data_IF_042790029535
#
_entry.id   IF_042790029535
#
_cell.length_a   1.000
_cell.length_b   1.000
_cell.length_c   1.000
_cell.angle_alpha   90.00
_cell.angle_beta   90.00
_cell.angle_gamma   90.00
#
_symmetry.space_group_name_H-M   'P 1'
#
loop_
_entity.id
_entity.type
_entity.pdbx_description
1 polymer ?
#
# COMPACT_ATOMS: atom_id res chain seq x y z
N UNK A 1 5.75 15.84 -7.93
CA UNK A 1 5.50 14.63 -8.72
C UNK A 1 4.18 14.44 -8.42
N UNK A 2 3.50 13.67 -9.23
CA UNK A 2 1.85 13.65 -9.22
C UNK A 2 1.70 12.03 -8.95
N UNK A 3 0.54 12.13 -8.56
CA UNK A 3 0.10 10.38 -8.00
C UNK A 3 -0.80 9.89 -9.56
N UNK A 4 -0.68 9.05 -9.74
CA UNK A 4 -1.50 7.96 -10.47
C UNK A 4 -3.09 8.16 -10.22
N UNK A 5 -3.59 8.54 -9.54
CA UNK A 5 -4.72 8.25 -9.47
C UNK A 5 -5.38 6.79 -9.20
N UNK A 6 -4.75 5.84 -9.61
CA UNK A 6 -5.12 4.36 -10.11
C UNK A 6 -4.44 3.11 -8.99
N UNK A 7 -5.04 2.50 -8.40
CA UNK A 7 -4.64 1.15 -8.04
C UNK A 7 -4.32 0.19 -9.07
N UNK A 8 -3.11 -0.68 -9.24
CA UNK A 8 -2.56 -1.64 -10.07
C UNK A 8 -3.13 -3.09 -9.00
N UNK A 9 -3.92 -3.64 -9.31
CA UNK A 9 -4.30 -4.61 -9.03
C UNK A 9 -3.69 -6.02 -9.75
N UNK A 10 -2.73 -7.37 -8.70
CA UNK A 10 -2.76 -8.24 -9.15
C UNK A 10 -2.79 -9.12 -8.57
N UNK A 11 -3.71 -10.25 -9.37
CA UNK A 11 -4.68 -11.17 -8.93
C UNK A 11 -3.53 -12.66 -9.37
N UNK A 12 -3.36 -13.55 -8.52
CA UNK A 12 -2.89 -15.08 -9.08
C UNK A 12 -2.41 -15.96 -8.39
N UNK A 13 -2.16 -17.47 -8.11
CA UNK A 13 -2.08 -18.07 -7.41
C UNK A 13 -0.68 -18.01 -6.70
N UNK A 14 -0.62 -18.64 -5.40
CA UNK A 14 0.69 -18.25 -4.70
C UNK A 14 1.60 -18.91 -5.45
N UNK A 15 3.02 -18.51 -5.21
CA UNK A 15 4.36 -19.34 -6.06
C UNK A 15 4.10 -18.62 -7.44
N UNK A 16 3.06 -17.72 -7.88
CA UNK A 16 2.89 -17.48 -9.38
C UNK A 16 3.71 -16.52 -9.77
N UNK A 17 5.30 -15.73 -8.97
CA UNK A 17 5.54 -14.90 -9.70
C UNK A 17 5.39 -12.81 -8.96
N UNK A 18 4.43 -13.07 -8.38
CA UNK A 18 3.40 -11.26 -8.25
C UNK A 18 4.47 -10.98 -7.90
N UNK A 19 5.40 -11.22 -7.03
CA UNK A 19 5.96 -10.38 -6.01
C UNK A 19 7.43 -9.85 -6.57
N UNK A 20 7.99 -11.01 -7.56
CA UNK A 20 9.28 -10.89 -7.73
C UNK A 20 9.35 -9.83 -8.94
N UNK A 21 8.83 -9.04 -9.73
CA UNK A 21 8.67 -7.99 -10.18
C UNK A 21 8.96 -6.48 -9.62
N UNK A 22 8.38 -6.66 -8.46
CA UNK A 22 7.99 -5.47 -7.40
C UNK A 22 9.50 -5.68 -6.23
N UNK A 23 9.84 -7.02 -5.90
CA UNK A 23 11.07 -6.93 -5.25
C UNK A 23 12.22 -6.74 -6.02
N UNK A 24 12.22 -7.02 -7.34
CA UNK A 24 13.26 -6.50 -8.31
C UNK A 24 13.02 -4.67 -8.19
N UNK A 25 12.16 -4.16 -8.81
CA UNK A 25 12.23 -2.82 -8.89
C UNK A 25 12.23 -1.75 -7.49
N UNK A 26 11.78 -2.84 -6.39
CA UNK A 26 11.78 -1.73 -5.17
C UNK A 26 13.42 -2.18 -4.76
N UNK A 27 14.33 -3.00 -5.20
CA UNK A 27 15.46 -3.47 -4.69
C UNK A 27 16.54 -2.59 -5.23
N UNK A 28 16.05 -2.41 -6.72
CA UNK A 28 17.19 -1.87 -8.02
C UNK A 28 16.68 -0.80 -8.32
N UNK A 29 15.55 0.05 -8.10
CA UNK A 29 14.93 1.37 -8.52
C UNK A 29 14.67 2.55 -7.40
N UNK A 30 14.07 2.13 -6.84
CA UNK A 30 13.62 2.77 -5.74
C UNK A 30 13.95 2.65 -4.62
N UNK A 31 14.55 1.51 -3.83
CA UNK A 31 15.08 1.61 -2.34
C UNK A 31 14.10 1.25 -1.46
N UNK A 32 14.65 1.26 -0.27
CA UNK A 32 13.95 0.77 1.41
C UNK A 32 13.10 2.28 1.50
N UNK A 33 13.83 3.38 1.23
CA UNK A 33 13.36 4.90 1.68
C UNK A 33 11.92 5.63 0.85
N UNK A 34 11.77 4.65 -0.53
CA UNK A 34 10.37 4.95 -1.22
C UNK A 34 9.95 4.26 -1.86
N UNK A 35 9.58 2.94 -0.95
CA UNK A 35 8.98 1.64 -1.64
C UNK A 35 8.66 1.32 -0.33
N UNK A 36 7.91 0.68 0.23
CA UNK A 36 6.92 -0.15 1.18
C UNK A 36 6.20 -1.32 0.57
N UNK A 37 6.00 -2.64 0.66
CA UNK A 37 5.85 -3.71 0.74
C UNK A 37 5.69 -4.00 2.16
N UNK A 38 4.12 -4.20 2.18
CA UNK A 38 3.37 -5.06 3.42
C UNK A 38 1.97 -5.74 3.20
N UNK A 39 2.26 -6.80 4.23
CA UNK A 39 0.75 -7.33 4.24
C UNK A 39 -0.04 -6.56 5.30
N UNK A 40 0.36 -5.48 5.83
CA UNK A 40 -0.80 -4.55 7.00
C UNK A 40 -1.07 -3.43 6.60
N UNK A 41 -2.90 -3.51 5.95
CA UNK A 41 -2.92 -1.69 5.92
C UNK A 41 -3.18 -1.13 6.67
N UNK A 42 -3.47 -1.31 8.06
CA UNK A 42 -3.20 -0.27 9.50
C UNK A 42 -1.64 0.50 9.18
N UNK A 43 -0.77 -0.11 8.88
CA UNK A 43 0.26 0.94 8.82
C UNK A 43 0.40 1.85 7.72
N UNK A 44 -0.43 2.16 6.85
CA UNK A 44 -1.02 3.11 5.46
C UNK A 44 -2.39 3.91 6.07
N UNK A 45 -3.38 2.93 7.08
CA UNK A 45 -4.47 3.91 7.18
C UNK A 45 -5.08 4.07 8.24
N UNK A 46 -3.71 3.57 9.44
CA UNK A 46 -4.26 3.93 10.94
C UNK A 46 -4.01 4.99 11.20
N UNK A 47 -3.55 4.85 12.67
CA UNK A 47 -3.50 6.28 13.28
C UNK A 47 -1.54 6.51 13.07
N UNK A 48 -0.65 5.51 13.46
CA UNK A 48 0.61 5.39 13.18
C UNK A 48 1.19 5.47 12.09
N UNK A 49 0.90 5.94 11.05
CA UNK A 49 1.60 6.22 9.64
C UNK A 49 2.62 6.36 8.85
N UNK A 50 3.68 6.99 10.28
CA UNK A 50 4.71 7.28 9.91
C UNK A 50 5.64 6.95 8.55
N UNK A 51 5.61 5.54 8.60
CA UNK A 51 6.42 4.95 7.37
C UNK A 51 5.98 5.49 6.57
N UNK A 52 5.09 5.73 6.06
CA UNK A 52 4.94 6.37 4.78
C UNK A 52 4.97 7.80 4.40
N UNK A 53 6.11 8.64 5.70
CA UNK A 53 6.17 9.78 5.18
C UNK A 53 6.55 10.46 3.78
N UNK A 54 7.84 9.10 3.10
CA UNK A 54 8.55 9.12 1.94
C UNK A 54 8.19 8.16 1.03
N UNK A 55 7.39 7.78 0.97
CA UNK A 55 7.12 6.65 -0.02
C UNK A 55 6.51 7.40 -1.14
N UNK A 56 6.86 6.72 -1.86
CA UNK A 56 6.06 7.07 -3.59
C UNK A 56 5.42 5.54 -4.46
N UNK A 57 5.85 4.54 -3.45
CA UNK A 57 5.01 3.59 -4.06
C UNK A 57 5.18 2.23 -2.72
N UNK A 58 4.09 2.30 -2.52
CA UNK A 58 3.29 1.17 -1.68
C UNK A 58 2.66 -0.23 -2.10
N UNK A 59 3.00 -1.39 -2.22
CA UNK A 59 2.88 -2.67 -2.22
C UNK A 59 1.84 -3.31 -0.58
N UNK A 60 0.56 -3.54 -0.95
CA UNK A 60 0.15 -3.98 -0.57
C UNK A 60 -0.14 -5.75 -1.03
N UNK A 61 0.30 -6.52 -0.14
CA UNK A 61 0.73 -8.09 -0.05
C UNK A 61 -0.29 -8.59 0.66
N UNK A 62 -1.41 -9.01 -0.37
CA UNK A 62 -2.63 -9.53 1.15
C UNK A 62 -2.94 -8.29 1.47
N UNK A 63 -3.09 -7.33 1.79
CA UNK A 63 -3.17 -6.51 2.98
C UNK A 63 -5.16 -5.97 3.07
N UNK A 64 -5.25 -6.20 2.19
CA UNK A 64 -6.75 -5.74 1.47
C UNK A 64 -7.65 -6.75 1.68
N UNK A 65 -8.79 -6.23 3.29
CA UNK A 65 -9.79 -6.80 3.39
C UNK A 65 -11.08 -6.10 2.96
N UNK A 66 -11.64 -6.48 2.13
CA UNK A 66 -12.77 -5.89 1.88
C UNK A 66 -14.45 -6.13 2.46
N UNK A 67 -14.20 -7.06 3.82
CA UNK A 67 -14.88 -6.99 4.77
C UNK A 67 -15.16 -5.52 5.48
N UNK A 68 -14.01 -5.22 5.76
CA UNK A 68 -14.13 -3.52 6.63
C UNK A 68 -13.80 -2.42 5.82
N UNK A 69 -15.00 -1.92 5.61
CA UNK A 69 -15.30 -0.93 4.72
C UNK A 69 -15.06 0.52 5.31
N UNK A 70 -14.84 0.45 6.22
CA UNK A 70 -14.18 1.90 7.18
C UNK A 70 -12.60 2.16 6.32
N UNK A 71 -11.96 0.90 7.14
CA UNK A 71 -10.79 1.03 6.48
C UNK A 71 -10.42 1.45 4.63
N UNK A 72 -11.15 0.61 3.82
CA UNK A 72 -11.39 0.59 2.09
C UNK A 72 -11.46 1.70 1.64
N UNK A 73 -12.79 2.66 3.10
CA UNK A 73 -12.63 4.01 2.51
C UNK A 73 -11.79 4.90 2.73
N UNK A 74 -10.75 5.12 3.94
CA UNK A 74 -9.58 5.53 4.24
C UNK A 74 -8.53 5.36 3.01
N UNK A 75 -8.68 4.05 2.66
CA UNK A 75 -7.15 3.65 1.62
C UNK A 75 -7.71 4.06 0.38
N UNK A 76 -9.42 4.14 -0.56
CA UNK A 76 -9.61 5.07 -1.41
C UNK A 76 -9.27 6.24 -1.13
N UNK A 77 -9.27 7.07 -0.61
CA UNK A 77 -9.24 9.00 -0.39
C UNK A 77 -7.38 8.42 0.10
N UNK A 78 -7.13 7.80 0.06
CA UNK A 78 -5.34 7.60 0.00
C UNK A 78 -4.93 7.67 -1.67
N UNK A 79 -5.91 7.09 -2.53
CA UNK A 79 -5.55 6.94 -3.35
C UNK A 79 -5.41 8.10 -4.44
N UNK A 80 -6.44 9.23 -4.36
CA UNK A 80 -6.36 10.83 -5.08
C UNK A 80 -5.84 11.26 -4.28
N UNK A 81 -5.91 11.73 -2.55
CA UNK A 81 -5.70 12.91 -2.18
C UNK A 81 -3.92 13.37 -2.53
N UNK A 82 -3.95 14.45 -2.28
CA UNK A 82 -2.56 15.22 -2.70
C UNK A 82 -2.27 15.50 -1.38
N UNK A 83 -2.69 15.32 -0.35
CA UNK A 83 -2.04 15.78 1.03
C UNK A 83 -2.43 14.62 2.05
N UNK A 84 -1.62 14.27 3.23
CA UNK A 84 -1.81 13.24 4.20
C UNK A 84 -1.65 14.15 5.46
N UNK A 85 -2.19 13.50 6.41
CA UNK A 85 -1.61 13.65 8.01
C UNK A 85 -0.89 12.51 8.08
N UNK A 86 0.37 13.08 8.94
CA UNK A 86 1.49 11.91 9.17
C UNK A 86 1.21 11.89 10.50
N UNK A 87 1.15 10.74 11.32
CA UNK A 87 0.76 10.67 13.31
C UNK A 87 2.43 9.89 13.38
N UNK A 88 3.04 10.06 14.16
CA UNK A 88 4.58 9.58 14.89
C UNK A 88 3.83 9.25 16.38
N UNK A 89 4.28 8.12 16.91
CA UNK A 89 4.16 7.78 18.00
C UNK A 89 4.93 8.98 19.08
N UNK A 90 4.01 9.27 20.02
CA UNK A 90 4.83 10.61 20.91
C UNK A 90 4.76 11.65 20.44
N UNK A 91 4.60 12.04 19.17
CA UNK A 91 4.46 13.89 18.34
C UNK A 91 3.55 13.66 17.84
N UNK A 92 3.50 15.08 17.42
CA UNK A 92 2.05 15.58 17.37
C UNK A 92 2.39 15.55 15.50
N UNK A 93 0.99 15.15 15.32
CA UNK A 93 0.87 15.34 13.88
C UNK A 93 1.07 16.21 12.91
N UNK A 94 1.80 15.50 11.74
CA UNK A 94 2.12 17.19 10.43
C UNK A 94 1.36 16.55 8.98
N UNK A 95 1.16 18.10 8.48
CA UNK A 95 0.11 17.64 7.65
C UNK A 95 1.56 17.98 6.27
N UNK A 96 1.50 16.80 5.08
CA UNK A 96 2.70 16.78 3.86
C UNK A 96 1.91 16.35 3.09
N UNK A 97 2.49 17.20 1.61
CA UNK A 97 1.86 16.15 0.39
C UNK A 97 2.49 14.86 0.49
N UNK A 98 1.45 14.58 -0.39
CA UNK A 98 1.34 13.09 -0.53
C UNK A 98 1.73 12.48 -2.29
N UNK A 99 2.82 11.71 -2.32
CA UNK A 99 3.00 11.23 -3.61
C UNK A 99 3.03 9.96 -3.86
N UNK A 100 2.19 9.18 -2.75
CA UNK A 100 2.23 7.73 -2.63
C UNK A 100 1.44 6.71 -3.78
N UNK A 101 1.93 6.01 -4.62
CA UNK A 101 1.01 4.96 -5.33
C UNK A 101 1.39 3.77 -4.87
N UNK A 102 -0.07 3.23 -5.26
CA UNK A 102 -0.65 1.96 -4.60
C UNK A 102 -0.51 0.54 -5.61
N UNK A 103 0.27 -0.53 -5.22
CA UNK A 103 0.05 -1.36 -6.27
C UNK A 103 -0.86 -2.87 -4.80
N UNK A 104 -1.77 -3.60 -5.27
CA UNK A 104 -2.15 -4.69 -4.81
C UNK A 104 -2.27 -6.39 -4.94
N UNK A 105 -1.44 -7.08 -4.32
CA UNK A 105 -1.00 -8.19 -4.52
C UNK A 105 -1.91 -8.86 -4.25
N UNK A 106 -3.00 -9.86 -4.84
CA UNK A 106 -4.11 -10.74 -4.14
C UNK A 106 -4.07 -12.47 -4.18
N UNK A 107 -3.66 -13.01 -3.66
CA UNK A 107 -4.35 -14.51 -3.93
C UNK A 107 -5.68 -15.11 -4.49
N UNK A 108 -5.72 -16.06 -5.49
CA UNK A 108 -6.36 -16.41 -6.09
C UNK A 108 -7.07 -17.56 -4.84
N UNK A 109 -7.95 -17.61 -4.62
CA UNK A 109 -8.37 -18.36 -3.82
C UNK A 109 -9.43 -19.65 -4.70
N UNK A 110 -8.81 -20.88 -5.19
CA UNK A 110 -9.90 -21.60 -6.09
C UNK A 110 -10.31 -22.44 -4.56
N UNK A 111 -12.28 -22.40 -5.06
CA UNK A 111 -12.52 -22.99 -4.10
C UNK A 111 -12.59 -24.39 -4.44
N UNK A 112 -12.23 -25.28 -3.01
CA UNK A 112 -11.96 -26.51 -2.99
C UNK A 112 -13.32 -27.14 -3.42
N UNK A 113 -13.35 -27.72 -4.70
CA UNK A 113 -14.50 -28.99 -5.32
C UNK A 113 -14.32 -29.53 -3.94
N UNK A 114 -15.79 -29.36 -3.13
CA UNK A 114 -16.84 -30.43 -2.41
C UNK A 114 -17.36 -31.27 -3.12
#
# INVERSE_FOLDING_TARGET
MEKTGTVIIIKGKQGSGKNAAFNVFNRYVLGPNLSLTTPRMDLITGRFNSIRQSMIMCVLDEAVDNSDRAVMNKFKNLITADEVQIEYKGKEPVTLSDFCNYIVILITISPALS
#
